data_IF_775828608220
#
_entry.id   IF_775828608220
#
_cell.length_a   1.000
_cell.length_b   1.000
_cell.length_c   1.000
_cell.angle_alpha   90.00
_cell.angle_beta   90.00
_cell.angle_gamma   90.00
#
_symmetry.space_group_name_H-M   'P 1'
#
loop_
_entity.id
_entity.type
_entity.pdbx_description
1 polymer ?
#
# COMPACT_ATOMS: atom_id res chain seq x y z
N UNK A 1 1.29 -66.71 -14.92
CA UNK A 1 0.90 -65.44 -15.77
C UNK A 1 0.71 -64.20 -15.43
N UNK A 2 1.89 -63.44 -16.13
CA UNK A 2 1.32 -61.83 -15.44
C UNK A 2 0.18 -60.93 -15.50
N UNK A 3 0.08 -59.49 -15.79
CA UNK A 3 -0.46 -58.81 -14.37
C UNK A 3 -1.18 -58.07 -14.95
N UNK A 4 -2.77 -57.31 -14.13
CA UNK A 4 -3.15 -55.95 -14.00
C UNK A 4 -3.55 -55.11 -12.98
N UNK A 5 -2.70 -54.56 -12.78
CA UNK A 5 -2.59 -52.74 -12.58
C UNK A 5 -3.52 -52.15 -11.78
N UNK A 6 -2.72 -51.46 -10.69
CA UNK A 6 -3.26 -50.25 -9.57
C UNK A 6 -4.00 -49.55 -10.52
N UNK A 7 -5.48 -48.95 -10.46
CA UNK A 7 -5.92 -47.64 -10.45
C UNK A 7 -5.71 -46.85 -9.26
N UNK A 8 -4.89 -45.66 -9.79
CA UNK A 8 -4.68 -44.72 -8.99
C UNK A 8 -5.65 -43.77 -9.30
N UNK A 9 -6.68 -43.21 -8.42
CA UNK A 9 -7.34 -42.05 -8.14
C UNK A 9 -6.76 -40.73 -8.59
N UNK A 10 -6.72 -40.19 -9.54
CA UNK A 10 -6.19 -38.61 -9.58
C UNK A 10 -7.28 -37.62 -8.79
N UNK A 11 -7.05 -37.33 -7.55
CA UNK A 11 -8.08 -36.19 -7.12
C UNK A 11 -8.31 -35.21 -8.22
N UNK A 12 -8.87 -34.20 -8.74
CA UNK A 12 -9.25 -34.00 -9.69
C UNK A 12 -9.48 -32.50 -8.21
N UNK A 13 -8.66 -31.62 -7.96
CA UNK A 13 -8.91 -30.37 -7.61
C UNK A 13 -9.46 -29.19 -8.25
N UNK A 14 -10.07 -29.17 -7.88
CA UNK A 14 -11.13 -28.10 -8.76
C UNK A 14 -10.73 -26.70 -8.38
N UNK A 15 -9.89 -26.40 -9.21
CA UNK A 15 -9.06 -24.96 -9.15
C UNK A 15 -10.90 -24.31 -8.75
N UNK A 16 -11.27 -23.83 -7.85
CA UNK A 16 -11.85 -23.01 -7.48
C UNK A 16 -11.45 -21.24 -8.21
N UNK A 17 -12.60 -21.16 -9.17
CA UNK A 17 -12.49 -19.84 -9.88
C UNK A 17 -12.17 -18.94 -9.01
N UNK A 18 -11.33 -18.46 -8.20
CA UNK A 18 -10.80 -17.09 -7.49
C UNK A 18 -11.37 -16.02 -8.31
N UNK A 19 -12.19 -15.93 -9.27
CA UNK A 19 -12.64 -14.33 -9.53
C UNK A 19 -12.65 -13.11 -8.37
N UNK A 20 -11.81 -12.36 -8.57
CA UNK A 20 -10.94 -11.36 -8.04
C UNK A 20 -12.11 -10.65 -8.41
N UNK A 21 -13.36 -10.33 -7.45
CA UNK A 21 -13.99 -9.34 -7.74
C UNK A 21 -13.16 -8.30 -7.61
N UNK A 22 -12.79 -7.59 -8.05
CA UNK A 22 -12.26 -6.18 -8.27
C UNK A 22 -13.39 -5.37 -8.62
N UNK A 23 -14.07 -4.75 -7.04
CA UNK A 23 -15.07 -4.11 -6.78
C UNK A 23 -14.77 -2.81 -8.24
N UNK A 24 -15.91 -2.11 -8.83
CA UNK A 24 -15.77 -1.49 -9.90
C UNK A 24 -15.00 -0.05 -9.85
N UNK A 25 -14.25 0.25 -8.97
CA UNK A 25 -12.91 1.11 -8.82
C UNK A 25 -12.09 0.58 -10.13
N UNK A 26 -11.21 1.80 -10.59
CA UNK A 26 -11.08 2.89 -11.39
C UNK A 26 -11.19 1.96 -13.18
N UNK A 27 -11.95 1.39 -13.41
CA UNK A 27 -11.95 0.75 -14.32
C UNK A 27 -13.17 0.93 -15.78
N UNK A 28 -13.69 1.95 -15.26
CA UNK A 28 -14.64 2.98 -15.51
C UNK A 28 -13.80 4.47 -16.41
N UNK A 29 -12.95 4.39 -16.02
CA UNK A 29 -11.84 5.43 -16.50
C UNK A 29 -11.35 4.47 -18.05
N UNK A 30 -11.34 3.26 -18.19
CA UNK A 30 -11.24 2.69 -19.56
C UNK A 30 -11.70 3.12 -20.94
N UNK A 31 -12.37 4.18 -20.51
CA UNK A 31 -13.34 4.75 -21.67
C UNK A 31 -12.76 5.33 -22.70
N UNK A 32 -11.75 6.03 -22.59
CA UNK A 32 -10.83 6.60 -22.83
C UNK A 32 -10.06 5.45 -24.27
N UNK A 33 -10.05 4.21 -24.00
CA UNK A 33 -9.72 3.14 -24.91
C UNK A 33 -10.67 3.58 -26.07
N UNK A 34 -11.90 3.31 -25.58
CA UNK A 34 -12.69 3.51 -27.11
C UNK A 34 -12.10 4.23 -28.43
N UNK A 35 -12.50 5.32 -27.74
CA UNK A 35 -11.39 6.63 -28.52
C UNK A 35 -10.51 6.30 -29.43
N UNK A 36 -9.66 5.25 -29.43
CA UNK A 36 -8.74 4.89 -29.92
C UNK A 36 -9.22 3.79 -31.28
N UNK A 37 -9.91 3.15 -30.95
CA UNK A 37 -10.28 1.73 -31.90
C UNK A 37 -11.35 2.50 -33.01
N UNK A 38 -11.60 3.71 -32.70
CA UNK A 38 -12.56 4.37 -33.81
C UNK A 38 -11.96 4.92 -35.09
N UNK A 39 -10.57 5.81 -34.88
CA UNK A 39 -9.63 6.11 -35.37
C UNK A 39 -9.25 5.39 -36.88
N UNK A 40 -10.04 5.17 -37.75
CA UNK A 40 -9.66 4.06 -38.92
C UNK A 40 -8.06 5.42 -39.39
N UNK A 41 -6.93 5.17 -39.10
CA UNK A 41 -6.22 5.11 -39.54
C UNK A 41 -4.76 4.28 -38.53
N UNK A 42 -4.14 3.54 -39.70
CA UNK A 42 -3.60 2.48 -38.56
C UNK A 42 -1.90 2.89 -37.53
N UNK A 43 -2.52 2.40 -37.00
CA UNK A 43 -1.55 1.92 -35.72
C UNK A 43 0.07 2.67 -35.93
N UNK A 44 -0.13 4.72 -35.61
CA UNK A 44 1.08 5.34 -35.53
C UNK A 44 1.64 5.56 -34.38
N UNK A 45 0.69 5.24 -33.29
CA UNK A 45 1.70 5.52 -31.66
C UNK A 45 1.13 3.85 -31.16
N UNK A 46 2.67 3.29 -30.70
CA UNK A 46 2.77 1.96 -30.22
C UNK A 46 2.33 2.40 -29.14
N UNK A 47 2.42 3.43 -28.30
CA UNK A 47 1.84 3.60 -26.55
C UNK A 47 1.15 4.81 -26.36
N UNK A 48 0.08 4.97 -25.63
CA UNK A 48 -0.77 5.64 -25.07
C UNK A 48 -0.68 6.03 -23.10
N UNK A 49 0.27 6.47 -22.76
CA UNK A 49 0.08 6.86 -21.18
C UNK A 49 -1.26 7.95 -20.76
N UNK A 50 -1.98 7.48 -19.49
CA UNK A 50 -2.82 7.57 -19.09
C UNK A 50 -2.91 8.40 -17.83
N UNK A 51 -2.76 9.03 -17.21
CA UNK A 51 -2.82 9.18 -15.67
C UNK A 51 -4.02 9.80 -15.03
N UNK A 52 -3.90 9.22 -14.03
CA UNK A 52 -5.45 9.43 -12.69
C UNK A 52 -5.02 10.63 -11.67
N UNK A 53 -5.61 11.49 -12.36
CA UNK A 53 -5.26 12.66 -10.92
C UNK A 53 -6.05 12.02 -9.96
N UNK A 54 -6.84 11.40 -8.94
CA UNK A 54 -7.29 10.71 -8.21
C UNK A 54 -6.42 9.75 -7.46
N UNK A 55 -5.84 8.38 -8.38
CA UNK A 55 -5.08 7.36 -8.14
C UNK A 55 -4.55 8.08 -6.73
N UNK A 56 -3.18 8.63 -6.63
CA UNK A 56 -2.42 8.61 -5.68
C UNK A 56 -3.00 9.35 -4.15
N UNK A 57 -4.27 9.97 -4.41
CA UNK A 57 -5.07 10.70 -3.42
C UNK A 57 -6.10 9.21 -3.17
N UNK A 58 -6.86 8.79 -4.04
CA UNK A 58 -6.92 7.20 -3.32
C UNK A 58 -6.23 6.54 -2.83
N UNK A 59 -5.22 6.07 -3.25
CA UNK A 59 -4.08 5.55 -2.88
C UNK A 59 -3.86 5.94 -1.35
N UNK A 60 -3.56 6.77 -0.64
CA UNK A 60 -3.43 7.54 0.43
C UNK A 60 -3.91 7.59 1.37
N UNK A 61 -5.25 6.83 0.70
CA UNK A 61 -6.68 7.23 1.91
C UNK A 61 -7.14 5.94 2.11
N UNK A 62 -6.58 5.16 0.66
CA UNK A 62 -6.61 3.54 1.79
C UNK A 62 -5.20 3.10 2.32
N UNK A 63 -4.06 3.78 2.13
CA UNK A 63 -3.06 3.57 3.47
C UNK A 63 -3.52 3.69 4.74
N UNK A 64 -4.30 5.23 4.66
CA UNK A 64 -4.86 5.73 6.28
C UNK A 64 -6.03 5.06 6.81
N UNK A 65 -6.80 4.37 5.84
CA UNK A 65 -7.71 3.99 6.76
C UNK A 65 -7.39 2.68 6.77
N UNK A 66 -6.34 1.87 6.01
CA UNK A 66 -6.13 0.28 6.67
C UNK A 66 -5.17 0.66 8.01
N UNK A 67 -4.01 1.55 8.25
CA UNK A 67 -3.43 2.02 9.65
C UNK A 67 -4.64 2.11 10.51
N UNK A 68 -5.65 2.76 10.40
CA UNK A 68 -6.53 3.23 11.51
C UNK A 68 -7.52 1.92 11.69
N UNK A 69 -7.12 0.92 10.94
CA UNK A 69 -7.72 -0.69 11.07
C UNK A 69 -6.91 -1.36 11.80
N UNK A 70 -5.82 -0.88 12.13
CA UNK A 70 -4.14 -1.96 11.84
C UNK A 70 -4.53 -3.23 11.48
N UNK A 71 -4.60 -2.85 10.37
CA UNK A 71 -4.76 -4.10 8.91
C UNK A 71 -3.46 -3.94 8.45
N UNK A 72 -1.92 -5.05 8.65
CA UNK A 72 -1.32 -4.88 7.53
C UNK A 72 0.26 -4.23 8.55
N UNK A 73 -0.73 -3.09 9.80
CA UNK A 73 0.50 -2.83 10.28
C UNK A 73 1.97 -3.64 11.04
N UNK A 74 3.28 -3.27 10.47
CA UNK A 74 4.19 -4.47 10.41
C UNK A 74 5.26 -3.47 11.72
N UNK A 75 5.02 -2.34 11.71
CA UNK A 75 6.23 -1.32 12.97
C UNK A 75 5.48 -1.37 13.54
N UNK A 76 6.27 -1.03 14.86
CA UNK A 76 5.77 0.17 15.77
C UNK A 76 6.94 1.05 16.19
N UNK A 77 6.42 2.44 16.07
CA UNK A 77 7.24 3.26 16.62
C UNK A 77 6.73 4.03 18.26
N UNK A 78 7.66 3.91 19.27
CA UNK A 78 7.66 4.31 19.92
C UNK A 78 8.16 5.48 20.64
N UNK A 79 7.29 6.30 21.62
CA UNK A 79 8.27 7.38 22.12
C UNK A 79 8.10 6.58 23.64
N UNK A 80 9.20 7.45 24.47
CA UNK A 80 8.91 7.11 26.24
C UNK A 80 7.58 7.09 26.63
N UNK A 81 7.15 7.68 25.65
CA UNK A 81 5.09 7.25 27.09
C UNK A 81 3.93 6.80 25.80
N UNK A 82 4.35 7.24 24.60
CA UNK A 82 3.17 6.27 23.74
C UNK A 82 3.86 5.41 22.27
N UNK A 83 3.44 4.38 22.04
CA UNK A 83 3.48 4.02 20.83
C UNK A 83 2.65 4.50 19.49
N UNK A 84 2.81 3.88 18.14
CA UNK A 84 2.07 3.94 16.95
C UNK A 84 2.71 2.92 16.27
N UNK A 85 1.53 2.14 16.04
CA UNK A 85 1.50 1.25 14.74
C UNK A 85 1.37 1.70 13.13
N UNK A 86 1.95 1.41 12.49
CA UNK A 86 2.41 2.08 11.34
C UNK A 86 2.89 0.68 10.08
N UNK A 87 2.62 0.89 8.60
CA UNK A 87 3.52 0.49 7.98
C UNK A 87 5.13 1.22 7.64
N UNK A 88 6.23 -0.02 7.59
CA UNK A 88 7.04 0.28 7.02
C UNK A 88 7.57 0.71 5.72
N UNK A 89 6.61 0.50 4.65
CA UNK A 89 6.40 0.62 3.23
C UNK A 89 6.56 2.76 3.61
N UNK A 90 5.19 2.79 4.36
CA UNK A 90 4.79 4.43 4.12
C UNK A 90 5.75 4.90 5.06
N UNK A 91 6.20 5.04 6.56
CA UNK A 91 7.63 5.41 6.87
C UNK A 91 9.01 5.52 6.07
N UNK A 92 9.10 3.89 5.37
CA UNK A 92 10.43 4.16 4.71
C UNK A 92 10.19 5.02 3.54
N UNK A 93 8.92 5.49 2.74
CA UNK A 93 8.53 6.12 1.43
C UNK A 93 8.53 7.42 2.07
N UNK A 94 8.49 7.82 3.46
CA UNK A 94 8.20 9.33 3.89
C UNK A 94 9.27 9.74 4.45
N UNK A 95 10.25 8.74 5.01
CA UNK A 95 11.37 9.24 5.79
C UNK A 95 13.02 8.43 5.51
N UNK A 96 13.96 9.01 5.07
CA UNK A 96 15.59 8.12 5.43
C UNK A 96 15.55 7.61 6.36
N UNK A 97 15.40 8.05 7.47
CA UNK A 97 15.81 7.51 8.65
C UNK A 97 14.97 5.82 9.11
N UNK A 98 13.66 5.74 8.49
CA UNK A 98 13.16 4.79 8.94
C UNK A 98 13.36 3.98 7.63
N UNK A 99 13.93 4.47 6.23
CA UNK A 99 14.29 3.99 5.14
C UNK A 99 15.85 3.14 5.59
N UNK A 100 16.59 3.72 6.04
CA UNK A 100 18.21 3.10 6.18
C UNK A 100 17.95 2.39 7.58
N UNK A 101 17.30 2.58 8.15
CA UNK A 101 16.75 1.57 9.01
C UNK A 101 16.94 0.16 8.74
N UNK A 102 15.43 0.20 8.05
CA UNK A 102 14.26 -1.14 7.42
C UNK A 102 15.46 -1.61 6.48
N UNK A 103 16.49 -0.98 5.56
CA UNK A 103 17.56 -1.29 4.83
C UNK A 103 18.32 -2.25 5.59
N UNK A 104 19.13 -1.40 6.59
CA UNK A 104 19.72 -2.59 7.25
C UNK A 104 19.10 -3.73 7.82
N UNK A 105 17.97 -3.60 8.23
CA UNK A 105 17.27 -4.95 8.83
C UNK A 105 15.67 -4.92 8.70
N UNK A 106 15.41 -5.47 7.61
CA UNK A 106 13.93 -5.44 7.23
C UNK A 106 12.82 -6.11 8.18
N UNK A 107 13.40 -6.92 8.84
CA UNK A 107 12.81 -8.12 10.00
C UNK A 107 12.61 -6.76 11.32
N UNK A 108 13.17 -5.44 11.50
CA UNK A 108 12.91 -4.69 12.52
C UNK A 108 11.35 -4.56 12.45
N UNK A 109 11.05 -4.76 13.55
CA UNK A 109 9.44 -4.74 14.40
C UNK A 109 9.12 -3.27 15.10
N UNK A 110 10.42 -3.10 15.68
CA UNK A 110 9.80 -1.75 16.84
C UNK A 110 11.33 -0.94 16.38
N UNK A 111 11.00 0.37 16.33
CA UNK A 111 11.83 1.23 16.38
C UNK A 111 11.54 2.43 17.87
N UNK A 112 12.24 2.73 18.68
CA UNK A 112 11.98 3.98 19.96
C UNK A 112 12.90 5.06 19.45
N UNK A 113 11.89 6.12 19.33
CA UNK A 113 12.53 7.60 19.14
C UNK A 113 12.48 8.61 20.88
N UNK A 114 13.22 8.08 21.72
CA UNK A 114 12.98 8.71 23.19
C UNK A 114 13.21 9.95 23.25
N UNK A 115 13.63 10.77 22.55
CA UNK A 115 13.72 12.00 22.24
C UNK A 115 12.67 13.12 21.43
N UNK A 116 11.98 12.00 21.13
CA UNK A 116 10.85 12.91 20.11
C UNK A 116 10.03 13.11 21.10
N UNK A 117 8.34 14.48 21.00
CA UNK A 117 7.35 14.62 21.70
C UNK A 117 5.99 13.48 21.11
N UNK A 118 5.94 13.01 22.15
CA UNK A 118 4.49 12.01 21.31
C UNK A 118 3.72 12.77 20.40
N UNK A 119 3.69 14.08 20.52
CA UNK A 119 2.28 14.80 19.98
C UNK A 119 2.85 15.17 18.52
N UNK A 120 4.62 15.54 18.25
CA UNK A 120 5.11 15.98 17.32
C UNK A 120 5.26 14.53 16.47
N UNK A 121 5.56 13.64 17.04
CA UNK A 121 6.07 12.28 16.28
C UNK A 121 4.05 11.54 15.75
N UNK A 122 2.96 11.84 16.35
CA UNK A 122 2.05 11.72 15.68
C UNK A 122 1.01 12.31 14.97
N UNK A 123 2.27 13.92 14.82
CA UNK A 123 1.66 14.55 14.09
C UNK A 123 2.37 14.18 12.29
N UNK A 124 3.92 13.70 12.88
CA UNK A 124 4.72 13.26 11.17
C UNK A 124 4.20 12.47 10.73
N UNK A 125 3.42 11.53 11.76
CA UNK A 125 2.65 9.79 11.26
C UNK A 125 1.53 10.41 10.76
N UNK A 126 0.60 11.33 11.32
CA UNK A 126 -0.35 11.58 10.16
C UNK A 126 0.11 12.72 8.95
N UNK A 127 1.04 13.03 8.88
CA UNK A 127 0.95 13.41 7.99
C UNK A 127 1.28 12.51 6.85
N UNK A 128 2.40 11.70 6.97
CA UNK A 128 2.33 10.23 6.04
C UNK A 128 1.82 9.45 5.54
N UNK A 129 0.36 9.72 6.19
CA UNK A 129 -0.99 9.11 5.87
C UNK A 129 -1.85 9.97 5.10
N UNK A 130 -1.67 11.36 5.43
CA UNK A 130 -2.82 12.37 5.14
C UNK A 130 -2.39 13.11 3.45
N UNK A 131 -0.92 13.39 3.57
CA UNK A 131 -0.16 14.60 3.00
C UNK A 131 -0.44 16.19 3.77
N UNK A 132 -0.96 15.94 4.68
CA UNK A 132 -1.56 17.20 5.70
C UNK A 132 -1.20 17.25 6.90
N UNK A 133 -0.32 18.70 7.18
CA UNK A 133 0.14 18.46 8.82
C UNK A 133 -0.36 20.19 8.74
N UNK A 134 -0.98 20.19 10.02
CA UNK A 134 -1.77 21.13 10.69
C UNK A 134 -0.28 21.60 12.11
N UNK A 135 -0.11 22.90 11.69
CA UNK A 135 1.43 23.28 12.49
C UNK A 135 0.50 24.57 13.22
N UNK A 136 0.75 25.00 14.86
CA UNK A 136 0.25 25.78 15.67
C UNK A 136 1.57 25.32 16.70
N UNK A 137 1.27 26.74 16.98
CA UNK A 137 2.58 27.08 18.18
C UNK A 137 3.06 26.05 19.46
N UNK A 138 1.33 25.66 19.81
CA UNK A 138 1.43 24.20 20.22
C UNK A 138 2.40 23.04 20.29
N UNK A 139 2.26 23.05 18.89
CA UNK A 139 3.05 21.91 18.44
C UNK A 139 4.74 22.23 17.82
N UNK A 140 4.84 23.57 17.51
CA UNK A 140 6.02 24.16 17.19
C UNK A 140 7.31 24.18 18.51
N UNK A 141 6.40 24.63 19.65
CA UNK A 141 7.12 25.10 20.88
C UNK A 141 7.45 24.30 21.96
N UNK A 142 6.52 22.84 21.74
CA UNK A 142 7.07 21.87 23.00
C UNK A 142 8.25 20.96 22.52
#
# INVERSE_FOLDING_TARGET
MAPKKKNVKKNKTDINELTIIVEDGPLSKLNGLNTFLEGGNGFSCVSTEFSDAFYSPNLLEGLCRMRLENFLCDLIIGTKTKSFDVHKVVMASCSDYFHNILKKDPSTQRVDLNDVSPLGLATVIAYAYTGKLTLSLYTIGS
#
